data_IF_551018136819
#
_entry.id   IF_551018136819
#
_cell.length_a   1.000
_cell.length_b   1.000
_cell.length_c   1.000
_cell.angle_alpha   90.00
_cell.angle_beta   90.00
_cell.angle_gamma   90.00
#
_symmetry.space_group_name_H-M   'P 1'
#
loop_
_entity.id
_entity.type
_entity.pdbx_description
1 polymer ?
#
# COMPACT_ATOMS: atom_id res chain seq x y z
N UNK A 1 3.12 -1.27 -25.13
CA UNK A 1 2.54 0.07 -24.31
C UNK A 1 2.00 1.32 -25.38
N UNK A 2 0.61 1.07 -25.72
CA UNK A 2 0.16 2.03 -26.89
C UNK A 2 0.21 3.13 -26.53
N UNK A 3 0.28 3.96 -27.22
CA UNK A 3 0.34 5.53 -27.02
C UNK A 3 -0.28 6.24 -25.96
N UNK A 4 -1.80 5.68 -25.60
CA UNK A 4 -2.82 5.97 -24.59
C UNK A 4 -2.66 6.32 -23.15
N UNK A 5 -1.27 5.15 -23.24
CA UNK A 5 -1.25 5.19 -21.34
C UNK A 5 -0.58 5.75 -20.71
N UNK A 6 -0.07 7.28 -21.27
CA UNK A 6 0.47 8.15 -21.06
C UNK A 6 -0.11 9.30 -20.34
N UNK A 7 -0.65 9.80 -19.20
CA UNK A 7 -0.91 10.27 -18.72
C UNK A 7 0.23 12.21 -18.35
N UNK A 8 -0.59 13.15 -18.73
CA UNK A 8 0.30 14.37 -19.08
C UNK A 8 0.69 14.37 -17.14
N UNK A 9 2.06 15.03 -17.10
CA UNK A 9 2.83 15.14 -15.52
C UNK A 9 2.13 15.79 -14.35
N UNK A 10 1.60 17.04 -15.19
CA UNK A 10 1.31 17.90 -14.09
C UNK A 10 -0.56 17.73 -14.16
N UNK A 11 -1.31 17.13 -15.01
CA UNK A 11 -2.56 16.42 -14.66
C UNK A 11 -1.96 15.43 -13.80
N UNK A 12 -1.55 14.42 -13.61
CA UNK A 12 -1.29 13.07 -13.02
C UNK A 12 -1.16 13.78 -11.24
N UNK A 13 -0.44 14.68 -11.10
CA UNK A 13 0.18 15.19 -10.15
C UNK A 13 -0.94 16.20 -9.57
N UNK A 14 -2.01 16.80 -10.15
CA UNK A 14 -3.40 17.30 -9.76
C UNK A 14 -4.35 16.63 -9.29
N UNK A 15 -4.20 15.56 -9.81
CA UNK A 15 -5.33 14.07 -9.04
C UNK A 15 -4.86 12.85 -7.84
N UNK A 16 -3.52 12.92 -7.83
CA UNK A 16 -2.58 12.62 -6.57
C UNK A 16 -2.55 13.33 -5.40
N UNK A 17 -2.61 14.81 -5.78
CA UNK A 17 -2.49 15.39 -4.74
C UNK A 17 -4.27 15.48 -4.24
N UNK A 18 -5.19 15.58 -4.84
CA UNK A 18 -6.50 15.12 -4.65
C UNK A 18 -6.96 13.68 -3.42
N UNK A 19 -5.96 12.66 -4.23
CA UNK A 19 -5.93 11.50 -3.94
C UNK A 19 -5.15 11.34 -2.57
N UNK A 20 -4.68 12.07 -2.03
CA UNK A 20 -3.61 12.22 -1.15
C UNK A 20 -4.64 13.08 0.10
N UNK A 21 -5.23 13.77 -0.37
CA UNK A 21 -6.08 14.67 0.44
C UNK A 21 -7.51 13.95 0.92
N UNK A 22 -7.65 12.87 0.09
CA UNK A 22 -9.53 12.30 0.63
C UNK A 22 -8.56 11.18 1.19
N UNK A 23 -7.57 10.29 1.26
CA UNK A 23 -6.99 9.28 1.92
C UNK A 23 -7.09 10.26 3.66
N UNK A 24 -6.46 11.08 3.47
CA UNK A 24 -6.16 11.63 5.01
C UNK A 24 -7.22 11.49 5.53
N UNK A 25 -8.72 12.08 4.95
CA UNK A 25 -10.43 11.84 5.36
C UNK A 25 -10.32 10.77 6.30
N UNK A 26 -9.37 9.42 6.20
CA UNK A 26 -9.76 8.04 6.51
C UNK A 26 -8.49 7.61 7.40
N UNK A 27 -7.32 8.54 7.31
CA UNK A 27 -6.35 8.41 7.57
C UNK A 27 -5.79 9.61 8.33
N UNK A 28 -6.12 10.07 8.97
CA UNK A 28 -5.52 11.51 9.90
C UNK A 28 -4.09 11.60 10.15
N UNK A 29 -3.05 10.79 10.15
CA UNK A 29 -2.27 10.25 10.59
C UNK A 29 -1.10 9.74 9.68
N UNK A 30 -1.83 10.14 8.37
CA UNK A 30 -1.02 9.21 6.97
C UNK A 30 0.44 9.56 6.89
N UNK A 31 0.81 10.58 7.20
CA UNK A 31 2.53 11.12 6.42
C UNK A 31 3.17 10.76 8.13
N UNK A 32 2.81 10.74 9.12
CA UNK A 32 3.17 9.64 10.31
C UNK A 32 3.12 8.10 10.21
N UNK A 33 2.32 7.34 9.57
CA UNK A 33 2.29 6.14 9.40
C UNK A 33 3.86 6.04 8.09
N UNK A 34 3.46 6.56 7.05
CA UNK A 34 4.56 6.76 6.38
C UNK A 34 6.26 6.91 6.32
N UNK A 35 6.26 7.95 7.60
CA UNK A 35 7.80 8.03 8.44
C UNK A 35 7.75 6.69 9.09
N UNK A 36 7.13 6.05 10.13
CA UNK A 36 7.38 4.90 10.75
C UNK A 36 7.59 4.28 9.79
N UNK A 37 6.89 3.36 8.77
CA UNK A 37 7.16 2.77 7.76
C UNK A 37 9.02 3.11 7.26
N UNK A 38 9.00 3.69 6.78
CA UNK A 38 10.48 4.74 6.18
C UNK A 38 11.15 4.44 7.46
N UNK A 39 11.04 4.33 8.45
CA UNK A 39 12.23 4.33 9.63
C UNK A 39 12.66 3.19 9.69
N UNK A 40 11.66 2.26 9.44
CA UNK A 40 11.81 0.65 9.65
C UNK A 40 12.35 0.06 8.88
N UNK A 41 11.83 0.32 7.32
CA UNK A 41 12.91 0.07 5.67
C UNK A 41 14.54 0.81 6.14
N UNK A 42 14.72 2.12 6.23
CA UNK A 42 15.65 2.48 6.56
C UNK A 42 16.77 1.53 7.29
N UNK A 43 16.37 1.34 8.76
CA UNK A 43 17.53 0.86 9.75
C UNK A 43 17.61 -1.10 9.24
N UNK A 44 16.32 -1.25 8.54
CA UNK A 44 17.12 -2.63 7.91
C UNK A 44 17.86 -2.78 6.44
N UNK A 45 17.73 -1.67 5.96
CA UNK A 45 18.66 -1.40 4.84
C UNK A 45 20.32 -1.04 5.10
N UNK A 46 20.69 -0.29 5.92
CA UNK A 46 21.91 0.15 6.44
C UNK A 46 22.91 -0.45 5.94
N UNK A 47 22.75 -1.63 5.69
CA UNK A 47 23.77 -2.55 5.31
C UNK A 47 24.19 -2.82 3.83
N UNK A 48 23.06 -2.56 3.52
CA UNK A 48 23.00 -3.23 2.11
C UNK A 48 23.38 -1.46 1.09
N UNK A 49 24.47 -1.78 -0.39
CA UNK A 49 24.78 -0.32 -1.02
C UNK A 49 23.18 -0.72 -2.25
N UNK A 50 23.02 -1.57 -2.25
CA UNK A 50 21.95 -1.01 -3.48
C UNK A 50 20.96 -2.49 -3.12
N UNK A 51 20.02 -2.04 -1.91
CA UNK A 51 18.60 -2.97 -1.60
C UNK A 51 17.59 -2.68 -2.68
N UNK A 52 16.99 -3.36 -2.21
CA UNK A 52 15.57 -4.09 -3.16
C UNK A 52 14.16 -3.96 -2.03
N UNK A 53 13.29 -2.89 -2.31
CA UNK A 53 12.26 -2.48 -1.82
C UNK A 53 10.81 -2.87 -2.45
N UNK A 54 10.22 -3.41 -2.00
CA UNK A 54 8.62 -3.65 -2.74
C UNK A 54 7.70 -2.77 -2.07
N UNK A 55 7.14 -2.21 -2.76
CA UNK A 55 5.76 -1.07 -1.99
C UNK A 55 4.23 -2.15 -2.90
N UNK A 56 3.53 -2.85 -1.89
CA UNK A 56 2.58 -4.03 -2.63
C UNK A 56 1.50 -3.24 -2.23
N UNK A 57 0.65 -2.90 -3.10
CA UNK A 57 -0.67 -2.31 -3.40
C UNK A 57 -0.40 -0.76 -3.60
N UNK A 58 0.68 -0.59 -4.07
CA UNK A 58 1.21 1.28 -4.09
C UNK A 58 0.09 1.78 -4.66
N UNK A 59 -0.78 1.63 -5.56
CA UNK A 59 -2.08 2.85 -5.96
C UNK A 59 -1.22 3.80 -7.10
N UNK A 60 -1.28 5.09 -6.22
CA UNK A 60 -1.03 6.05 -7.49
C UNK A 60 0.58 6.38 -6.49
N UNK A 61 1.31 5.97 -5.97
CA UNK A 61 2.82 5.99 -5.69
C UNK A 61 3.47 6.74 -4.18
N UNK A 62 2.26 7.21 -3.74
CA UNK A 62 2.45 8.29 -2.83
C UNK A 62 3.32 7.33 -1.97
N UNK A 63 3.37 6.53 -1.47
CA UNK A 63 4.44 5.82 -0.06
C UNK A 63 5.59 5.65 -0.89
N UNK A 64 5.08 4.84 -2.21
CA UNK A 64 6.77 5.19 -2.91
C UNK A 64 7.36 6.36 -3.50
N UNK A 65 6.89 7.41 -3.57
CA UNK A 65 7.50 8.61 -3.87
C UNK A 65 8.61 9.04 -2.26
N UNK A 66 7.87 9.13 -0.93
CA UNK A 66 8.22 9.67 -0.12
C UNK A 66 9.57 8.73 0.62
N UNK A 67 9.64 7.24 -0.23
CA UNK A 67 10.56 6.09 0.01
C UNK A 67 11.50 6.51 -0.85
N UNK A 68 11.30 6.84 -2.17
CA UNK A 68 12.80 7.44 -2.67
C UNK A 68 13.25 8.55 -2.71
N UNK A 69 12.66 9.69 -2.01
CA UNK A 69 13.17 10.47 -1.34
C UNK A 69 14.24 10.11 -0.41
N UNK A 70 13.65 9.24 0.64
CA UNK A 70 14.35 8.74 1.68
C UNK A 70 15.56 8.09 1.64
N UNK A 71 15.23 7.26 0.65
CA UNK A 71 15.78 5.82 0.37
C UNK A 71 17.15 5.85 -0.72
N UNK A 72 17.57 6.81 -1.47
CA UNK A 72 18.06 6.61 -2.77
C UNK A 72 19.09 6.41 -3.47
N UNK A 73 19.59 5.16 -2.41
CA UNK A 73 20.21 4.00 -3.16
C UNK A 73 19.21 2.80 -3.41
N UNK A 74 18.04 2.83 -2.81
CA UNK A 74 17.04 1.67 -3.06
C UNK A 74 16.42 1.18 -4.65
N UNK A 75 16.40 0.09 -4.81
CA UNK A 75 15.62 -0.46 -6.45
C UNK A 75 14.38 -0.17 -5.43
N UNK A 76 13.32 0.98 -5.94
CA UNK A 76 11.89 0.57 -5.42
C UNK A 76 11.25 0.32 -6.37
N UNK A 77 10.13 -0.96 -6.08
CA UNK A 77 9.10 -1.47 -6.93
C UNK A 77 7.73 -1.89 -6.40
N UNK A 78 7.00 -0.58 -7.09
CA UNK A 78 5.55 -0.72 -6.75
C UNK A 78 4.41 -1.53 -7.47
N UNK A 79 3.99 -2.40 -6.73
CA UNK A 79 3.15 -3.35 -7.21
C UNK A 79 1.17 -2.60 -7.16
N UNK A 80 0.50 -2.83 -8.39
CA UNK A 80 -1.16 -2.24 -8.08
C UNK A 80 -1.41 -3.32 -9.20
N UNK A 81 -2.61 -3.26 -9.63
CA UNK A 81 -3.36 -3.94 -10.45
C UNK A 81 -4.18 -2.89 -11.21
N UNK A 82 -4.48 -1.59 -10.41
CA UNK A 82 -4.99 -0.84 -11.39
C UNK A 82 -4.76 0.27 -12.34
N UNK A 83 -4.80 0.38 -13.33
CA UNK A 83 -4.20 1.02 -14.62
C UNK A 83 -3.97 2.21 -14.57
N UNK A 84 -5.07 3.08 -14.01
CA UNK A 84 -5.06 4.43 -13.83
C UNK A 84 -4.27 4.69 -12.64
N UNK A 85 -4.17 4.04 -11.15
CA UNK A 85 -3.52 4.62 -10.43
C UNK A 85 -1.87 4.30 -10.89
N UNK A 86 -1.53 3.33 -11.28
CA UNK A 86 0.00 3.32 -11.97
C UNK A 86 -0.12 3.76 -12.87
N UNK A 87 -0.90 4.25 -14.12
CA UNK A 87 -0.72 5.65 -14.75
C UNK A 87 0.02 6.55 -13.72
N UNK A 88 -0.93 7.23 -12.75
CA UNK A 88 -0.39 8.12 -12.35
C UNK A 88 0.73 8.28 -11.63
N UNK A 89 0.82 7.36 -10.95
CA UNK A 89 2.74 6.61 -10.16
C UNK A 89 3.16 6.93 -11.47
N UNK A 90 3.10 6.08 -12.42
CA UNK A 90 4.40 6.51 -13.31
C UNK A 90 4.74 7.50 -14.00
N UNK A 91 3.65 8.60 -14.06
CA UNK A 91 3.83 9.90 -14.56
C UNK A 91 4.12 11.03 -13.35
N UNK A 92 3.70 10.81 -12.30
CA UNK A 92 4.56 11.38 -11.12
C UNK A 92 5.65 11.48 -10.17
N UNK A 93 5.70 9.80 -10.07
CA UNK A 93 7.07 8.94 -9.31
C UNK A 93 8.55 9.71 -9.87
N UNK A 94 9.42 9.29 -8.90
CA UNK A 94 10.72 9.79 -9.38
C UNK A 94 11.21 8.62 -10.33
N UNK A 95 12.29 9.13 -11.27
CA UNK A 95 12.61 7.79 -12.19
C UNK A 95 13.30 6.69 -11.61
N UNK A 96 13.58 6.74 -10.46
CA UNK A 96 14.18 5.41 -9.72
C UNK A 96 13.34 4.70 -9.30
N UNK A 97 11.82 4.85 -9.23
CA UNK A 97 10.80 3.55 -8.92
C UNK A 97 10.53 3.27 -10.26
N UNK A 98 10.27 1.68 -10.05
CA UNK A 98 9.60 0.79 -11.57
C UNK A 98 8.14 0.36 -10.99
N UNK A 99 7.42 0.64 -11.46
CA UNK A 99 5.97 0.06 -11.60
C UNK A 99 5.72 -1.29 -12.11
N UNK A 100 4.51 -2.33 -11.52
CA UNK A 100 4.75 -3.39 -12.04
C UNK A 100 3.08 -3.81 -12.42
N UNK A 101 2.39 -3.86 -12.94
CA UNK A 101 0.97 -4.38 -12.93
C UNK A 101 0.73 -5.66 -12.25
N UNK A 102 0.66 -6.69 -11.14
CA UNK A 102 0.33 -7.53 -11.20
C UNK A 102 -0.64 -7.47 -9.83
N UNK A 103 -1.39 -8.87 -9.78
CA UNK A 103 -2.43 -8.99 -8.67
C UNK A 103 -1.57 -9.45 -7.97
N UNK A 104 -1.63 -8.82 -6.35
CA UNK A 104 -0.70 -9.87 -5.77
C UNK A 104 -1.84 -10.95 -4.79
N UNK A 105 -1.16 -12.28 -4.70
CA UNK A 105 -0.95 -13.13 -4.33
C UNK A 105 -1.97 -14.46 -5.36
N UNK A 106 -1.94 -13.25 -6.57
CA UNK A 106 -2.21 -14.66 -8.03
C UNK A 106 -0.99 -15.20 -7.96
N UNK A 107 -1.47 -16.54 -8.86
CA UNK A 107 -0.39 -17.50 -9.41
C UNK A 107 0.57 -16.64 -10.40
N UNK A 108 1.84 -16.84 -10.02
CA UNK A 108 3.09 -15.90 -10.81
C UNK A 108 2.90 -14.68 -10.51
N UNK A 109 2.85 -13.89 -9.83
CA UNK A 109 2.69 -12.49 -9.77
C UNK A 109 4.05 -11.95 -9.34
N UNK A 110 4.54 -12.94 -8.39
CA UNK A 110 6.26 -12.71 -8.02
C UNK A 110 6.85 -13.02 -9.51
N UNK A 111 6.75 -13.14 -10.37
CA UNK A 111 7.96 -13.83 -12.05
C UNK A 111 7.63 -12.18 -12.35
N UNK A 112 6.18 -11.65 -12.76
CA UNK A 112 6.19 -9.94 -13.43
C UNK A 112 7.16 -9.26 -12.63
N UNK A 113 7.65 -9.52 -11.45
CA UNK A 113 8.93 -8.40 -10.72
C UNK A 113 10.07 -8.28 -11.41
N UNK A 114 10.46 -9.66 -12.09
CA UNK A 114 11.65 -10.05 -13.35
C UNK A 114 12.82 -9.47 -11.98
N UNK A 115 12.48 -10.24 -10.64
CA UNK A 115 13.42 -9.51 -9.42
C UNK A 115 14.87 -10.40 -9.91
N UNK A 116 16.42 -10.48 -9.49
CA UNK A 116 17.54 -10.96 -9.53
C UNK A 116 17.76 -12.00 -8.42
N UNK A 117 17.00 -11.37 -8.02
CA UNK A 117 17.13 -11.92 -6.22
C UNK A 117 16.36 -11.71 -5.36
N UNK A 118 17.06 -11.93 -3.92
CA UNK A 118 16.05 -11.58 -2.83
C UNK A 118 16.00 -9.90 -2.78
N UNK A 119 14.94 -9.70 -1.84
CA UNK A 119 14.45 -8.38 -1.13
C UNK A 119 14.61 -8.10 -0.27
N UNK A 120 15.37 -6.80 0.50
CA UNK A 120 15.01 -6.80 1.75
C UNK A 120 14.13 -5.95 2.16
N UNK A 121 13.36 -5.37 1.95
CA UNK A 121 12.13 -5.27 2.36
C UNK A 121 10.32 -5.24 1.51
N UNK A 122 9.68 -5.21 1.92
CA UNK A 122 8.39 -5.03 1.52
C UNK A 122 7.54 -4.11 2.32
N UNK A 123 7.24 -3.27 1.76
CA UNK A 123 5.84 -2.42 2.50
C UNK A 123 4.78 -2.33 1.72
N UNK A 124 3.91 -2.38 2.78
CA UNK A 124 2.19 -1.97 2.08
C UNK A 124 1.49 -1.07 3.19
N UNK A 125 0.74 -0.60 2.41
CA UNK A 125 -0.17 0.92 3.11
C UNK A 125 -1.75 0.89 2.76
N UNK A 126 -2.78 0.56 3.10
CA UNK A 126 -3.88 0.76 2.61
C UNK A 126 -4.02 0.32 1.62
N UNK A 127 -3.95 -1.54 1.88
CA UNK A 127 -3.83 -2.02 0.53
C UNK A 127 -4.41 -3.53 0.72
N UNK A 128 -3.77 -3.96 1.64
CA UNK A 128 -3.85 -5.40 1.93
C UNK A 128 -5.43 -6.03 2.64
N UNK A 129 -6.00 -5.05 3.02
CA UNK A 129 -7.41 -5.51 3.79
C UNK A 129 -8.57 -5.51 2.11
N UNK A 130 -8.02 -5.56 1.27
CA UNK A 130 -8.75 -5.81 -0.04
C UNK A 130 -8.57 -7.41 -0.21
N UNK A 131 -7.27 -8.03 0.11
CA UNK A 131 -7.43 -9.28 0.15
C UNK A 131 -8.28 -9.96 0.82
N UNK A 132 -8.62 -11.51 0.30
CA UNK A 132 -9.26 -12.59 0.86
C UNK A 132 -8.39 -12.95 1.48
N UNK A 133 -8.36 -13.83 3.15
CA UNK A 133 -7.89 -14.64 3.82
C UNK A 133 -6.97 -15.49 3.18
N UNK A 134 -7.72 -16.09 2.30
CA UNK A 134 -6.60 -17.30 1.67
C UNK A 134 -5.55 -16.24 0.61
N UNK A 135 -6.07 -15.52 -0.36
CA UNK A 135 -5.10 -14.29 -0.87
C UNK A 135 -3.98 -13.75 0.38
N UNK A 136 -3.99 -13.82 0.99
CA UNK A 136 -3.22 -12.85 1.82
C UNK A 136 -2.38 -13.73 2.67
N UNK A 137 -2.53 -15.04 2.87
CA UNK A 137 -1.77 -16.53 3.57
C UNK A 137 -1.03 -16.80 2.02
N UNK A 138 -1.10 -16.77 0.76
CA UNK A 138 -0.40 -16.39 -0.61
C UNK A 138 0.65 -15.91 -0.37
N UNK A 139 -0.30 -14.47 -0.22
CA UNK A 139 1.31 -13.36 -0.61
C UNK A 139 2.12 -13.77 0.71
N UNK A 140 1.59 -13.69 2.01
CA UNK A 140 2.71 -14.28 2.69
C UNK A 140 3.88 -15.06 2.86
N UNK A 141 3.32 -16.44 1.89
CA UNK A 141 4.21 -17.11 1.80
C UNK A 141 5.45 -16.68 0.80
N UNK A 142 4.55 -16.10 -0.52
CA UNK A 142 5.55 -15.47 -1.51
C UNK A 142 6.56 -14.80 -0.87
N UNK A 143 6.37 -13.73 -0.21
CA UNK A 143 7.14 -12.90 0.78
C UNK A 143 8.32 -13.57 1.44
N UNK A 144 7.63 -14.75 2.51
CA UNK A 144 8.87 -15.40 2.71
C UNK A 144 9.68 -15.71 1.99
N UNK A 145 9.42 -16.35 0.75
CA UNK A 145 10.45 -16.56 -0.49
C UNK A 145 10.95 -15.70 -1.24
N UNK A 146 10.61 -14.53 -1.36
CA UNK A 146 11.43 -13.29 -1.65
C UNK A 146 11.90 -12.82 -0.74
N UNK A 147 11.49 -12.23 0.66
CA UNK A 147 12.57 -11.49 1.57
C UNK A 147 13.72 -12.37 2.02
N UNK A 148 14.96 -11.61 1.98
CA UNK A 148 16.14 -12.61 2.60
C UNK A 148 15.60 -12.69 4.33
N UNK A 149 16.58 -13.45 4.66
CA UNK A 149 16.92 -13.81 6.66
C UNK A 149 17.44 -12.01 6.82
N UNK A 150 16.45 -11.78 7.51
CA UNK A 150 16.58 -10.45 8.24
C UNK A 150 16.08 -9.61 7.93
N UNK A 151 15.47 -9.62 6.45
CA UNK A 151 14.78 -8.87 5.86
C UNK A 151 13.16 -8.64 6.77
N UNK A 152 12.53 -7.69 6.44
CA UNK A 152 11.00 -7.29 7.02
C UNK A 152 10.25 -7.23 5.98
N UNK A 153 8.45 -7.30 6.46
CA UNK A 153 7.59 -6.94 5.80
C UNK A 153 6.89 -5.84 7.01
N UNK A 154 6.45 -4.54 6.72
CA UNK A 154 5.72 -3.53 7.08
C UNK A 154 4.38 -3.30 6.42
N UNK A 155 3.67 -3.74 6.88
CA UNK A 155 2.31 -3.31 6.71
C UNK A 155 1.53 -2.16 7.48
N UNK A 156 0.45 -0.75 6.94
CA UNK A 156 0.50 0.30 7.27
C UNK A 156 -1.20 0.21 7.10
N UNK A 157 -2.21 -0.24 8.06
CA UNK A 157 -3.17 -0.41 7.99
C UNK A 157 -4.31 -0.47 9.19
N UNK A 158 -5.77 -0.24 8.90
CA UNK A 158 -6.93 -0.46 10.13
C UNK A 158 -7.09 -2.13 10.23
N UNK A 159 -6.56 -2.40 11.57
CA UNK A 159 -6.46 -3.86 11.76
C UNK A 159 -8.08 -3.68 12.75
N UNK A 160 -8.90 -5.02 12.73
CA UNK A 160 -10.06 -5.06 13.08
C UNK A 160 -9.48 -5.42 14.70
N UNK A 161 -10.01 -5.68 15.66
CA UNK A 161 -9.96 -6.11 16.70
C UNK A 161 -10.71 -7.24 17.21
N UNK A 162 -10.54 -8.58 17.88
CA UNK A 162 -11.30 -9.25 17.69
C UNK A 162 -12.02 -9.42 18.91
N UNK A 163 -11.93 -7.98 19.95
CA UNK A 163 -12.38 -8.18 21.39
C UNK A 163 -13.62 -6.99 20.56
N UNK A 164 -15.20 -6.83 20.76
CA UNK A 164 -15.65 -5.94 19.95
C UNK A 164 -15.78 -4.97 20.66
N UNK A 165 -15.81 -4.56 21.89
CA UNK A 165 -15.44 -3.34 22.82
C UNK A 165 -14.29 -2.58 22.78
N UNK A 166 -13.32 -3.41 22.79
CA UNK A 166 -12.17 -2.58 22.52
C UNK A 166 -11.69 -2.00 20.82
N UNK A 167 -12.74 -3.02 19.94
CA UNK A 167 -12.45 -2.52 18.64
C UNK A 167 -13.65 -1.39 18.37
N UNK A 168 -14.44 -1.01 19.29
CA UNK A 168 -15.39 0.05 19.37
C UNK A 168 -14.49 1.16 19.74
N UNK A 169 -13.65 1.08 20.72
CA UNK A 169 -12.56 2.24 21.59
C UNK A 169 -12.04 2.73 20.60
N UNK A 170 -11.18 1.82 19.85
CA UNK A 170 -10.11 1.93 18.88
C UNK A 170 -10.60 3.12 17.91
N UNK A 171 -11.99 2.55 17.15
CA UNK A 171 -12.41 2.95 16.59
C UNK A 171 -12.65 4.59 16.80
N UNK A 172 -13.32 4.60 17.97
CA UNK A 172 -13.49 6.07 18.51
C UNK A 172 -12.46 6.71 18.57
N UNK A 173 -11.77 6.17 19.37
CA UNK A 173 -9.93 7.61 19.36
C UNK A 173 -9.66 7.83 17.23
N UNK A 174 -10.02 6.64 16.84
CA UNK A 174 -9.73 7.30 15.43
C UNK A 174 -10.77 8.72 15.27
N UNK A 175 -12.09 8.07 15.34
CA UNK A 175 -12.86 9.13 14.70
C UNK A 175 -12.44 10.75 15.28
N UNK A 176 -12.10 10.65 16.81
CA UNK A 176 -11.90 11.90 17.73
C UNK A 176 -10.91 12.61 16.71
N UNK A 177 -9.75 11.63 16.85
CA UNK A 177 -8.39 12.33 15.81
C UNK A 177 -8.88 12.84 14.78
N UNK A 178 -9.47 12.30 13.83
CA UNK A 178 -10.44 12.92 12.17
C UNK A 178 -10.69 13.51 12.56
N UNK A 179 -11.71 14.06 13.43
CA UNK A 179 -12.44 15.27 13.73
C UNK A 179 -11.57 16.00 14.53
N UNK A 180 -10.81 16.13 15.14
CA UNK A 180 -9.42 17.28 15.83
C UNK A 180 -8.65 18.19 14.66
N UNK A 181 -8.42 17.04 13.79
CA UNK A 181 -7.68 17.60 12.72
C UNK A 181 -8.03 18.14 11.10
N UNK A 182 -9.62 18.14 11.79
CA UNK A 182 -10.59 18.77 10.70
C UNK A 182 -10.83 18.18 8.86
N UNK A 183 -9.56 16.73 8.71
CA UNK A 183 -9.72 15.56 7.53
C UNK A 183 -11.01 14.97 7.44
N UNK A 184 -11.82 15.17 8.13
CA UNK A 184 -13.55 14.65 7.93
C UNK A 184 -14.27 15.52 6.98
N UNK A 185 -13.67 16.74 6.35
CA UNK A 185 -14.27 17.83 5.10
C UNK A 185 -13.64 17.08 4.25
N UNK A 186 -12.64 16.71 4.22
CA UNK A 186 -11.79 16.09 2.42
C UNK A 186 -12.95 15.84 1.57
N UNK A 187 -12.67 15.56 0.53
CA UNK A 187 -13.47 14.99 -0.32
C UNK A 187 -13.24 13.33 -0.20
N UNK A 188 -14.07 12.76 -0.12
CA UNK A 188 -14.27 11.11 -0.22
C UNK A 188 -14.47 9.97 -1.32
N UNK A 189 -13.70 9.38 -0.83
CA UNK A 189 -13.56 8.37 -1.70
C UNK A 189 -14.58 8.32 -3.26
N UNK A 190 -15.87 7.84 -3.01
CA UNK A 190 -16.83 7.92 -3.82
C UNK A 190 -16.54 9.52 -4.50
N UNK A 191 -16.81 10.56 -3.79
CA UNK A 191 -16.20 11.67 -4.45
C UNK A 191 -15.49 11.84 -5.88
N UNK A 192 -13.88 11.29 -4.99
CA UNK A 192 -12.98 11.18 -6.01
C UNK A 192 -13.25 10.61 -7.25
N UNK A 193 -13.42 9.05 -7.28
CA UNK A 193 -13.98 8.02 -8.41
C UNK A 193 -15.09 9.33 -9.07
N UNK A 194 -16.14 8.89 -8.77
CA UNK A 194 -17.05 9.80 -9.86
C UNK A 194 -16.52 11.03 -10.42
N UNK A 195 -15.47 11.31 -9.72
CA UNK A 195 -15.11 13.07 -10.63
C UNK A 195 -13.91 12.35 -11.99
N UNK A 196 -12.73 11.07 -11.17
CA UNK A 196 -11.99 10.69 -12.30
C UNK A 196 -12.58 10.25 -13.16
N UNK A 197 -14.30 9.58 -13.03
CA UNK A 197 -15.35 8.82 -13.74
C UNK A 197 -15.81 9.78 -15.12
N UNK A 198 -15.62 11.10 -14.54
CA UNK A 198 -15.97 12.10 -15.70
C UNK A 198 -15.06 12.86 -16.46
N UNK A 199 -13.93 12.37 -15.82
CA UNK A 199 -12.65 12.71 -16.83
C UNK A 199 -12.75 11.65 -18.55
N UNK A 200 -12.87 12.56 -19.46
CA UNK A 200 -12.90 11.78 -20.90
C UNK A 200 -11.44 11.40 -21.34
N UNK A 201 -10.63 12.28 -20.14
CA UNK A 201 -8.95 11.50 -21.00
C UNK A 201 -8.10 10.33 -19.79
N UNK A 202 -9.07 9.92 -19.08
CA UNK A 202 -9.11 8.81 -18.60
C UNK A 202 -9.75 7.33 -19.25
N UNK A 203 -11.02 7.98 -20.07
CA UNK A 203 -12.03 6.72 -20.68
C UNK A 203 -10.87 5.43 -20.89
N UNK A 204 -9.60 5.22 -21.74
CA UNK A 204 -9.64 3.59 -21.93
C UNK A 204 -8.68 3.77 -20.89
N UNK A 205 -7.94 4.14 -19.80
CA UNK A 205 -7.58 3.40 -18.49
C UNK A 205 -8.73 2.91 -17.33
N UNK A 206 -9.96 4.00 -17.57
CA UNK A 206 -11.04 3.22 -16.71
C UNK A 206 -12.03 1.99 -17.21
N UNK A 207 -11.96 1.96 -18.91
CA UNK A 207 -12.24 1.02 -19.37
C UNK A 207 -10.92 -0.47 -19.44
N UNK A 208 -10.26 -0.35 -19.16
CA UNK A 208 -9.02 -1.41 -18.65
C UNK A 208 -9.13 -1.61 -17.26
N UNK A 209 -9.40 -0.94 -16.26
CA UNK A 209 -9.70 -0.93 -14.79
C UNK A 209 -11.16 -1.80 -15.17
N UNK A 210 -12.13 -1.29 -15.79
CA UNK A 210 -13.65 -2.82 -15.33
C UNK A 210 -12.79 -3.99 -16.43
N UNK A 211 -12.30 -4.17 -17.49
CA UNK A 211 -11.38 -5.39 -17.75
C UNK A 211 -11.21 -6.32 -16.81
N UNK A 212 -10.53 -5.56 -15.34
CA UNK A 212 -9.77 -6.56 -14.41
C UNK A 212 -10.81 -6.47 -13.38
N UNK A 213 -11.64 -6.36 -13.52
CA UNK A 213 -12.78 -6.55 -12.62
C UNK A 213 -12.41 -6.40 -11.31
N UNK A 214 -11.89 -5.12 -10.79
CA UNK A 214 -11.16 -4.82 -9.57
C UNK A 214 -12.63 -5.05 -8.79
N UNK A 215 -12.41 -5.72 -7.35
CA UNK A 215 -13.20 -5.27 -6.11
C UNK A 215 -13.79 -3.81 -6.19
N UNK A 216 -15.24 -4.14 -6.47
CA UNK A 216 -15.58 -3.28 -5.67
C UNK A 216 -15.59 -2.50 -4.52
N UNK A 217 -15.75 -1.82 -4.51
CA UNK A 217 -15.74 -0.99 -2.58
C UNK A 217 -16.00 -1.43 -1.22
N UNK A 218 -15.71 -3.01 -1.02
CA UNK A 218 -16.71 -2.75 0.02
C UNK A 218 -15.69 -2.02 1.70
N UNK A 219 -16.80 -1.84 2.07
CA UNK A 219 -16.39 -0.68 3.47
C UNK A 219 -16.31 -1.79 4.49
N UNK A 220 -15.50 -3.07 4.23
CA UNK A 220 -16.03 -4.40 4.98
C UNK A 220 -14.47 -4.08 5.56
N UNK A 221 -14.07 -3.98 6.74
CA UNK A 221 -12.88 -4.22 7.58
C UNK A 221 -12.25 -5.61 7.07
N UNK A 222 -11.10 -5.58 6.49
CA UNK A 222 -10.33 -6.66 6.20
C UNK A 222 -10.05 -7.87 7.39
N UNK A 223 -8.92 -8.66 7.08
CA UNK A 223 -9.03 -9.58 8.02
C UNK A 223 -8.12 -8.90 9.32
N UNK A 224 -8.53 -9.40 10.85
CA UNK A 224 -8.06 -8.45 11.90
C UNK A 224 -6.30 -8.78 12.26
N UNK A 225 -5.99 -8.11 12.95
CA UNK A 225 -4.55 -7.77 13.43
C UNK A 225 -4.15 -9.80 13.63
N UNK A 226 -5.02 -10.23 14.67
CA UNK A 226 -4.34 -11.70 14.82
C UNK A 226 -4.60 -12.94 13.78
N UNK A 227 -5.36 -12.48 12.67
CA UNK A 227 -5.05 -13.26 11.66
C UNK A 227 -4.07 -13.10 10.68
N UNK A 228 -3.49 -11.42 10.98
CA UNK A 228 -2.08 -11.30 9.43
C UNK A 228 -1.04 -11.97 10.47
N UNK A 229 -1.20 -12.10 12.16
CA UNK A 229 0.04 -12.22 12.62
C UNK A 229 0.03 -13.78 12.56
N UNK A 230 -0.75 -14.74 12.24
CA UNK A 230 -1.09 -15.92 12.49
C UNK A 230 -0.68 -16.74 10.70
N UNK A 231 -1.34 -16.40 9.99
CA UNK A 231 -0.62 -15.92 8.59
C UNK A 231 0.76 -15.73 8.49
N UNK A 232 0.95 -14.98 8.91
CA UNK A 232 2.66 -14.88 8.58
C UNK A 232 3.56 -15.50 9.63
N UNK A 233 3.33 -16.24 11.03
CA UNK A 233 3.83 -17.49 11.41
C UNK A 233 4.04 -18.47 10.47
N UNK A 234 2.61 -18.62 9.96
CA UNK A 234 2.52 -19.78 9.03
C UNK A 234 3.70 -19.54 7.70
N UNK A 235 3.88 -18.64 7.72
CA UNK A 235 4.57 -18.59 6.09
C UNK A 235 6.29 -18.41 6.75
N UNK A 236 6.43 -18.45 8.04
CA UNK A 236 7.93 -18.58 8.69
C UNK A 236 8.37 -17.07 8.51
N UNK A 237 7.61 -15.98 9.15
CA UNK A 237 8.13 -15.08 9.69
C UNK A 237 8.18 -15.41 11.03
N UNK A 238 9.23 -14.70 12.16
CA UNK A 238 9.46 -15.10 13.40
C UNK A 238 9.77 -14.23 14.41
N UNK A 239 9.82 -12.68 13.92
CA UNK A 239 9.57 -11.59 15.08
C UNK A 239 8.15 -10.98 14.80
N UNK A 240 7.14 -10.79 15.05
CA UNK A 240 6.03 -10.17 14.77
C UNK A 240 5.18 -9.13 15.18
N UNK A 241 5.07 -8.06 15.20
CA UNK A 241 4.72 -6.89 15.98
C UNK A 241 4.28 -5.62 15.13
N UNK A 242 3.53 -5.16 16.00
CA UNK A 242 3.21 -3.75 16.08
C UNK A 242 4.23 -2.83 16.16
N UNK A 243 4.56 -1.66 15.86
CA UNK A 243 5.59 -0.91 16.07
C UNK A 243 5.09 1.00 16.24
N UNK A 244 3.79 0.79 15.68
CA UNK A 244 3.17 2.09 15.94
C UNK A 244 1.90 1.87 15.99
N UNK A 245 0.79 2.21 17.09
CA UNK A 245 -0.87 2.85 17.07
C UNK A 245 -1.34 3.95 17.44
N UNK A 246 -2.50 3.75 16.91
CA UNK A 246 -3.04 5.35 16.98
C UNK A 246 -4.98 4.70 16.48
N UNK A 247 -5.45 4.03 17.59
CA UNK A 247 -6.60 3.40 17.85
C UNK A 247 -6.75 2.22 16.67
N UNK A 248 -7.38 1.84 16.08
CA UNK A 248 -7.34 0.98 14.59
C UNK A 248 -6.34 0.87 13.69
N UNK A 249 -5.79 2.16 13.49
CA UNK A 249 -4.84 2.32 12.95
C UNK A 249 -3.44 1.74 13.38
N UNK A 250 -2.69 0.95 12.50
CA UNK A 250 -1.41 0.46 12.81
C UNK A 250 -0.20 0.43 12.03
N UNK A 251 1.16 0.17 12.24
CA UNK A 251 1.94 -0.59 11.47
C UNK A 251 2.72 -1.62 11.94
N UNK A 252 2.10 -2.94 11.63
CA UNK A 252 2.45 -4.21 11.44
C UNK A 252 3.84 -4.69 11.00
N UNK A 253 4.81 -5.02 11.50
CA UNK A 253 6.25 -5.68 11.24
C UNK A 253 6.62 -6.85 11.67
N UNK A 254 6.96 -7.30 10.51
CA UNK A 254 7.51 -9.41 10.09
C UNK A 254 8.99 -9.09 9.93
N UNK A 255 9.49 -9.79 10.60
CA UNK A 255 11.06 -10.13 10.51
C UNK A 255 11.21 -11.52 9.96
N UNK A 256 12.21 -11.46 8.63
CA UNK A 256 11.85 -12.85 7.86
C UNK A 256 12.82 -14.16 9.16
#
# INVERSE_FOLDING_TARGET
>A
MTSTDVVDPAVAAAWLRRWDAQQERYIADRELRFTVIGDVATDTLRQHSSPTVLDLGCGPGSLAARLAERLPAAHLVGIDTDPLLLAFARATAPSAVRFVEARLGDPGWTDALGLAGKVQAAVSTTALHWLSEAALGQLYRDLAELIEPGGVFVDGDHFAEAQPRLHELQRLVRHQREARQGVITNESWEQWWTAVEAEETFADLLAQRRERALPAHDHGIGPGLEVHVELLQQAGFREIGTVWQSGDDRVLVAVR
#
